data_IF_064864520577
#
_entry.id   IF_064864520577
#
_cell.length_a   1.000
_cell.length_b   1.000
_cell.length_c   1.000
_cell.angle_alpha   90.00
_cell.angle_beta   90.00
_cell.angle_gamma   90.00
#
_symmetry.space_group_name_H-M   'P 1'
#
loop_
_entity.id
_entity.type
_entity.pdbx_description
1 polymer ?
#
# COMPACT_ATOMS: atom_id res chain seq x y z
N UNK A 1 37.04 19.31 14.30
CA UNK A 1 35.07 18.69 14.46
C UNK A 1 35.38 17.49 14.54
N UNK A 2 34.92 16.65 15.43
CA UNK A 2 35.11 15.58 15.95
C UNK A 2 34.34 14.40 15.54
N UNK A 3 33.84 12.87 15.54
CA UNK A 3 33.29 12.41 15.10
C UNK A 3 31.92 12.37 15.86
N UNK A 4 31.42 12.85 16.99
CA UNK A 4 30.63 13.44 18.18
C UNK A 4 29.98 14.96 17.29
N UNK A 5 31.10 15.49 17.07
CA UNK A 5 30.13 17.01 16.17
C UNK A 5 29.89 16.58 15.15
N UNK A 6 30.43 15.47 14.30
CA UNK A 6 29.37 15.27 12.88
C UNK A 6 28.36 14.57 12.97
N UNK A 7 28.00 13.75 14.50
CA UNK A 7 26.58 12.91 14.47
C UNK A 7 25.95 14.18 15.03
N UNK A 8 26.62 14.98 15.81
CA UNK A 8 25.06 15.79 16.38
C UNK A 8 24.83 16.79 15.30
N UNK A 9 25.32 17.47 14.08
CA UNK A 9 25.37 18.06 13.05
C UNK A 9 24.45 17.63 12.55
N UNK A 10 24.88 16.29 11.84
CA UNK A 10 23.89 15.16 10.92
C UNK A 10 22.38 15.46 11.37
N UNK A 11 22.41 15.25 12.94
CA UNK A 11 20.95 14.65 13.82
C UNK A 11 20.01 16.11 13.26
N UNK A 12 21.28 17.23 13.98
CA UNK A 12 20.23 18.93 14.08
C UNK A 12 19.59 19.24 12.54
N UNK A 13 20.84 18.63 11.10
CA UNK A 13 20.21 18.54 10.05
C UNK A 13 18.84 18.12 9.80
N UNK A 14 18.99 16.72 10.26
CA UNK A 14 17.65 15.66 9.87
C UNK A 14 16.36 16.93 10.77
N UNK A 15 17.29 16.92 12.44
CA UNK A 15 15.51 17.80 12.58
C UNK A 15 15.02 18.68 12.00
N UNK A 16 16.26 19.69 11.84
CA UNK A 16 16.06 21.06 10.26
C UNK A 16 14.80 20.50 9.55
N UNK A 17 15.45 18.86 8.48
CA UNK A 17 14.86 18.74 7.32
C UNK A 17 13.22 18.14 7.18
N UNK A 18 13.19 17.51 9.10
CA UNK A 18 11.55 17.34 9.35
C UNK A 18 10.71 18.38 9.77
N UNK A 19 11.01 19.61 10.28
CA UNK A 19 10.67 20.91 10.08
C UNK A 19 10.55 21.59 8.95
N UNK A 20 11.49 21.38 7.89
CA UNK A 20 10.52 21.96 6.75
C UNK A 20 9.67 21.57 5.57
N UNK A 21 9.82 19.83 5.61
CA UNK A 21 8.64 19.20 5.41
C UNK A 21 7.37 19.37 5.93
N UNK A 22 7.32 19.66 7.08
CA UNK A 22 6.19 19.72 7.99
C UNK A 22 5.39 20.92 7.48
N UNK A 23 6.13 22.21 7.45
CA UNK A 23 5.56 23.62 6.83
C UNK A 23 5.08 23.32 5.78
N UNK A 24 6.16 22.65 4.79
CA UNK A 24 5.74 22.64 3.48
C UNK A 24 4.05 21.54 3.18
N UNK A 25 4.21 20.90 4.02
CA UNK A 25 2.55 20.16 3.82
C UNK A 25 1.66 20.97 4.91
N UNK A 26 1.76 22.09 5.45
CA UNK A 26 0.94 22.87 6.16
C UNK A 26 0.01 23.56 4.52
N UNK A 27 1.11 23.84 4.23
CA UNK A 27 0.68 24.85 2.82
C UNK A 27 0.67 24.08 1.67
N UNK A 28 0.32 22.70 1.13
CA UNK A 28 -0.18 21.90 0.07
C UNK A 28 -1.13 21.05 0.20
N UNK A 29 -2.30 21.10 -0.01
CA UNK A 29 -3.31 20.41 -0.38
C UNK A 29 -3.55 19.37 -1.64
N UNK A 30 -2.61 19.48 -2.77
CA UNK A 30 -2.53 18.80 -3.62
C UNK A 30 -1.93 17.44 -3.87
N UNK A 31 -1.69 16.53 -4.52
CA UNK A 31 -1.06 15.25 -5.05
C UNK A 31 0.19 15.19 -4.35
N UNK A 32 0.98 16.27 -4.52
CA UNK A 32 2.46 16.62 -4.40
C UNK A 32 2.71 16.30 -3.31
N UNK A 33 1.51 15.98 -1.75
CA UNK A 33 2.03 16.10 -0.37
C UNK A 33 2.68 14.53 -0.65
N UNK A 34 2.05 13.76 -1.48
CA UNK A 34 2.65 12.32 -1.58
C UNK A 34 4.26 12.09 -1.08
N UNK A 35 4.50 12.69 -2.25
CA UNK A 35 6.46 12.62 -1.99
C UNK A 35 7.05 13.63 -1.08
N UNK A 36 6.43 14.33 -0.53
CA UNK A 36 6.62 15.04 0.97
C UNK A 36 6.16 14.18 1.93
N UNK A 37 5.27 13.59 1.82
CA UNK A 37 4.94 13.01 3.38
C UNK A 37 5.87 11.76 3.34
N UNK A 38 6.18 11.05 1.98
CA UNK A 38 7.53 10.02 2.02
C UNK A 38 8.65 10.47 2.63
N UNK A 39 9.31 11.50 2.04
CA UNK A 39 10.28 12.11 2.61
C UNK A 39 10.68 12.81 4.13
N UNK A 40 9.22 12.81 4.50
CA UNK A 40 9.22 13.08 6.04
C UNK A 40 9.01 11.78 6.67
N UNK A 41 8.80 10.48 6.31
CA UNK A 41 8.71 9.14 6.85
C UNK A 41 10.05 8.97 6.73
N UNK A 42 10.81 8.81 5.40
CA UNK A 42 12.61 8.38 5.54
C UNK A 42 13.03 9.60 6.54
N UNK A 43 12.41 10.34 6.76
CA UNK A 43 13.57 11.81 7.82
C UNK A 43 13.20 10.98 9.32
N UNK A 44 12.18 10.53 9.90
CA UNK A 44 11.59 9.95 10.79
C UNK A 44 11.84 8.36 11.38
N UNK A 45 12.63 8.09 10.28
CA UNK A 45 12.98 6.29 10.38
C UNK A 45 14.52 7.02 10.87
N UNK A 46 15.32 8.20 10.39
CA UNK A 46 16.71 8.01 10.26
C UNK A 46 16.76 8.76 11.84
N UNK A 47 15.76 9.28 12.47
CA UNK A 47 15.66 9.80 13.63
C UNK A 47 15.54 9.60 14.75
N UNK A 48 15.03 8.05 14.71
CA UNK A 48 14.52 7.19 16.01
C UNK A 48 14.08 6.27 15.82
N UNK A 49 15.10 5.61 16.58
CA UNK A 49 15.29 3.61 16.41
C UNK A 49 14.17 3.52 16.82
N UNK A 50 12.70 3.80 17.45
CA UNK A 50 11.65 3.48 17.96
C UNK A 50 10.68 3.47 16.85
N UNK A 51 11.59 4.10 15.38
CA UNK A 51 10.07 4.27 14.97
C UNK A 51 9.70 3.51 13.88
N UNK A 52 8.63 1.85 14.34
CA UNK A 52 8.35 1.02 13.72
C UNK A 52 7.44 0.96 12.60
N UNK A 53 6.85 2.37 11.81
CA UNK A 53 6.48 1.84 10.89
C UNK A 53 7.34 1.63 9.38
N UNK A 54 6.53 0.78 8.94
CA UNK A 54 7.62 0.20 7.78
C UNK A 54 6.67 0.23 6.20
N UNK A 55 6.03 0.87 6.14
CA UNK A 55 5.61 0.89 4.74
C UNK A 55 6.10 1.92 4.29
N UNK A 56 6.02 1.98 2.72
CA UNK A 56 7.07 2.91 1.58
C UNK A 56 7.17 4.10 2.00
N UNK A 57 6.15 4.97 2.24
CA UNK A 57 5.64 6.14 2.16
C UNK A 57 5.01 7.03 3.47
N UNK A 58 4.74 5.61 4.67
CA UNK A 58 3.57 6.33 5.74
C UNK A 58 2.58 6.34 5.71
N UNK A 59 2.40 5.13 5.08
CA UNK A 59 0.86 5.29 5.03
C UNK A 59 0.22 4.61 6.04
N UNK A 60 1.12 3.58 6.55
CA UNK A 60 0.47 2.90 8.01
C UNK A 60 0.70 3.80 9.10
N UNK A 61 1.51 4.85 9.09
CA UNK A 61 1.66 5.71 10.05
C UNK A 61 -0.05 6.61 9.86
N UNK A 62 0.01 6.79 8.92
CA UNK A 62 -1.84 7.84 8.50
C UNK A 62 -2.69 7.37 9.01
N UNK A 63 -2.57 5.94 9.07
CA UNK A 63 -3.89 5.03 9.01
C UNK A 63 -3.66 4.41 10.73
N UNK A 64 -2.77 4.32 11.51
CA UNK A 64 -2.63 4.37 12.55
C UNK A 64 -3.15 5.46 13.35
N UNK A 65 -2.94 6.66 13.21
CA UNK A 65 -3.34 8.15 13.60
C UNK A 65 -4.82 7.97 13.67
N UNK A 66 -4.83 7.93 12.18
CA UNK A 66 -6.75 7.85 11.78
C UNK A 66 -7.78 7.29 12.64
N UNK A 67 -7.04 6.18 13.10
CA UNK A 67 -7.87 4.89 13.51
C UNK A 67 -7.23 5.33 15.21
N UNK A 68 -6.98 6.08 16.05
CA UNK A 68 -6.62 6.56 17.15
C UNK A 68 -5.45 5.04 17.95
N UNK A 69 -4.43 4.85 17.41
CA UNK A 69 -3.78 4.21 17.54
C UNK A 69 -4.80 2.34 17.78
N UNK A 70 -5.66 2.24 16.84
CA UNK A 70 -6.66 1.05 17.74
C UNK A 70 -5.20 -0.57 17.81
N UNK A 71 -6.19 -0.78 18.75
CA UNK A 71 -5.67 -2.49 18.72
C UNK A 71 -6.37 -3.08 18.50
N UNK A 72 -5.93 -4.96 18.06
CA UNK A 72 -7.00 -5.48 17.60
C UNK A 72 -8.11 -5.39 16.42
N UNK A 73 -7.56 -4.51 15.40
CA UNK A 73 -8.71 -4.12 14.28
C UNK A 73 -8.04 -5.46 13.05
N UNK A 74 -8.63 -5.37 12.25
CA UNK A 74 -8.38 -5.83 11.01
C UNK A 74 -7.68 -5.21 9.66
N UNK A 75 -6.91 -5.96 9.05
CA UNK A 75 -6.26 -5.78 7.92
C UNK A 75 -6.92 -6.40 6.51
N UNK A 76 -6.46 -6.28 5.33
CA UNK A 76 -6.22 -6.92 3.92
C UNK A 76 -5.63 -6.17 2.98
N UNK A 77 -4.54 -7.19 2.97
CA UNK A 77 -3.21 -6.41 2.54
C UNK A 77 -3.27 -6.82 0.61
N UNK A 78 -3.59 -6.18 -0.60
CA UNK A 78 -3.83 -7.02 -1.60
C UNK A 78 -2.13 -6.06 -2.67
N UNK A 79 -1.17 -7.10 -2.88
CA UNK A 79 -0.57 -6.94 -3.78
C UNK A 79 0.70 -6.60 -2.42
N UNK A 80 0.82 -7.88 -1.68
CA UNK A 80 1.55 -8.05 -0.10
C UNK A 80 3.23 -8.46 -0.76
N UNK A 81 3.51 -8.86 -2.08
CA UNK A 81 4.83 -9.18 -2.08
C UNK A 81 5.53 -10.06 -1.04
N UNK A 82 6.83 -9.88 -0.94
CA UNK A 82 7.36 -9.92 0.36
C UNK A 82 6.67 -10.26 1.77
N UNK A 83 5.94 -9.34 1.65
CA UNK A 83 5.23 -9.90 3.17
C UNK A 83 5.67 -8.41 4.59
N UNK A 84 6.54 -8.12 3.52
CA UNK A 84 7.96 -6.93 4.28
C UNK A 84 8.02 -5.85 4.02
N UNK A 85 8.68 -5.51 3.03
CA UNK A 85 9.38 -4.90 2.28
C UNK A 85 7.99 -3.92 1.57
N UNK A 86 8.18 -2.97 2.31
CA UNK A 86 6.82 -1.32 1.63
C UNK A 86 5.70 -1.50 2.51
N UNK A 87 5.33 -2.81 3.06
CA UNK A 87 4.34 -3.54 3.23
C UNK A 87 3.36 -2.58 4.60
N UNK A 88 2.31 -1.98 4.16
CA UNK A 88 1.16 -1.31 4.47
C UNK A 88 0.58 -1.80 5.61
N UNK A 89 0.60 -3.06 5.98
CA UNK A 89 -0.45 -3.95 6.95
C UNK A 89 0.86 -4.78 8.10
N UNK A 90 2.14 -4.64 7.54
CA UNK A 90 3.12 -5.59 8.74
C UNK A 90 3.08 -4.42 10.12
N UNK A 91 3.02 -3.29 10.35
CA UNK A 91 3.19 -2.76 11.69
C UNK A 91 1.77 -3.08 12.24
N UNK A 92 0.71 -2.92 11.86
CA UNK A 92 -0.79 -2.81 12.13
C UNK A 92 -0.54 -4.76 13.07
N UNK A 93 -0.33 -5.82 12.19
CA UNK A 93 0.14 -7.37 12.31
C UNK A 93 0.98 -7.08 13.97
N UNK A 94 1.89 -6.83 13.69
CA UNK A 94 3.33 -6.76 14.73
C UNK A 94 3.01 -5.77 16.08
N UNK A 95 2.64 -5.10 16.04
CA UNK A 95 2.55 -3.85 17.23
C UNK A 95 1.37 -3.72 17.57
N UNK A 96 0.56 -3.62 16.82
CA UNK A 96 -0.90 -3.62 17.39
C UNK A 96 -1.89 -4.15 17.40
N UNK A 97 -1.19 -6.06 16.83
CA UNK A 97 -1.97 -7.18 17.15
C UNK A 97 -3.33 -7.45 16.32
N UNK A 98 -3.03 -6.68 15.62
CA UNK A 98 -4.47 -6.78 14.08
C UNK A 98 -4.53 -8.12 13.53
N UNK A 99 -5.71 -8.49 13.21
CA UNK A 99 -5.59 -9.63 12.48
C UNK A 99 -5.93 -9.67 10.89
N UNK A 100 -5.61 -10.58 10.12
CA UNK A 100 -5.92 -10.00 8.40
C UNK A 100 -5.33 -10.91 7.43
N UNK A 101 -5.55 -10.69 6.48
CA UNK A 101 -5.21 -11.60 5.08
C UNK A 101 -4.41 -10.86 4.09
N UNK A 102 -3.34 -11.47 3.92
CA UNK A 102 -2.44 -10.65 2.77
C UNK A 102 -2.64 -11.46 1.54
N UNK A 103 -2.91 -10.95 0.13
CA UNK A 103 -3.00 -11.66 -0.85
C UNK A 103 -1.50 -11.20 -2.33
N UNK A 104 -1.44 -12.15 -2.24
CA UNK A 104 -0.07 -12.56 -3.23
C UNK A 104 0.40 -13.28 -4.28
N UNK A 105 -0.01 -13.10 -5.54
CA UNK A 105 -0.14 -14.53 -6.71
C UNK A 105 1.61 -15.07 -7.10
N UNK A 106 2.33 -14.43 -7.27
CA UNK A 106 4.13 -15.19 -6.96
C UNK A 106 4.25 -15.82 -5.97
N UNK A 107 4.65 -17.12 -7.00
CA UNK A 107 4.81 -18.28 -5.96
C UNK A 107 5.46 -17.71 -4.73
N UNK A 108 6.96 -17.26 -5.39
CA UNK A 108 8.49 -16.89 -4.41
C UNK A 108 7.95 -15.75 -3.14
N UNK A 109 7.33 -14.84 -3.99
CA UNK A 109 6.93 -13.36 -3.17
C UNK A 109 5.99 -14.33 -2.29
N UNK A 110 4.55 -15.05 -2.22
CA UNK A 110 4.57 -16.02 -1.34
C UNK A 110 4.63 -16.61 -0.22
N UNK A 111 5.42 -17.36 -0.65
CA UNK A 111 6.53 -18.59 0.12
C UNK A 111 7.41 -17.35 1.05
N UNK A 112 8.23 -16.15 0.43
CA UNK A 112 8.80 -15.38 1.79
C UNK A 112 7.54 -14.89 2.87
N UNK A 113 6.25 -13.97 1.80
CA UNK A 113 5.58 -13.83 3.01
C UNK A 113 4.53 -14.50 3.97
N UNK A 114 4.63 -16.15 3.73
CA UNK A 114 4.18 -17.13 4.70
C UNK A 114 5.26 -17.19 5.61
N UNK A 115 6.81 -17.21 5.49
CA UNK A 115 7.54 -17.88 6.22
C UNK A 115 7.70 -16.53 7.60
N UNK A 116 7.14 -15.60 7.28
CA UNK A 116 7.16 -13.47 8.29
C UNK A 116 6.14 -13.62 8.83
N UNK A 117 4.82 -13.73 8.26
CA UNK A 117 3.26 -12.90 8.27
C UNK A 117 2.90 -14.35 9.64
N UNK A 118 1.74 -13.70 9.89
CA UNK A 118 1.19 -14.63 11.15
C UNK A 118 -0.09 -14.67 10.29
N UNK A 119 -0.67 -13.79 9.80
CA UNK A 119 -2.38 -13.67 9.06
C UNK A 119 -1.67 -15.21 7.83
N UNK A 120 -3.18 -15.41 7.34
CA UNK A 120 -3.13 -16.16 6.03
C UNK A 120 -2.76 -15.15 4.93
N UNK A 121 -1.69 -16.19 3.58
CA UNK A 121 -1.49 -15.68 2.98
C UNK A 121 -1.98 -16.17 1.59
N UNK A 122 -2.85 -15.75 0.59
CA UNK A 122 -3.49 -16.30 -0.55
C UNK A 122 -2.62 -15.84 -1.67
N UNK A 123 -2.52 -17.33 -2.36
CA UNK A 123 -1.92 -16.96 -3.90
C UNK A 123 -2.70 -16.69 -5.05
N UNK A 124 -3.22 -15.75 -4.89
CA UNK A 124 -4.42 -15.62 -6.34
C UNK A 124 -3.97 -14.03 -6.40
N UNK A 125 -4.59 -13.49 -6.95
CA UNK A 125 -4.99 -11.87 -8.20
C UNK A 125 -6.21 -11.30 -7.47
N UNK A 126 -6.18 -9.91 -7.37
CA UNK A 126 -7.23 -9.34 -7.23
C UNK A 126 -7.49 -8.96 -8.66
N UNK A 127 -8.86 -8.82 -8.95
CA UNK A 127 -9.34 -8.58 -10.28
C UNK A 127 -10.96 -8.47 -10.29
N UNK A 128 -11.23 -7.63 -11.31
CA UNK A 128 -12.92 -7.56 -11.21
C UNK A 128 -14.01 -8.86 -11.32
N UNK A 129 -13.21 -9.62 -11.76
CA UNK A 129 -14.17 -11.14 -12.14
C UNK A 129 -13.29 -12.12 -11.79
N UNK A 130 -13.96 -13.41 -11.31
CA UNK A 130 -13.19 -14.47 -10.98
C UNK A 130 -13.12 -15.31 -11.91
N UNK A 131 -12.25 -16.05 -12.28
CA UNK A 131 -11.31 -16.97 -12.81
C UNK A 131 -10.04 -17.18 -12.71
N UNK A 132 -9.27 -17.03 -13.69
CA UNK A 132 -7.90 -17.26 -14.33
C UNK A 132 -7.42 -15.86 -15.22
N UNK A 133 -6.46 -15.63 -15.28
CA UNK A 133 -5.55 -14.83 -16.15
C UNK A 133 -4.22 -14.73 -15.94
N UNK A 134 -3.65 -14.15 -17.25
CA UNK A 134 -2.16 -13.75 -17.10
C UNK A 134 -1.27 -13.21 -15.80
N UNK A 135 -0.82 -13.05 -16.00
CA UNK A 135 0.54 -12.35 -14.90
C UNK A 135 1.86 -12.07 -15.15
N UNK A 136 2.19 -10.61 -15.08
CA UNK A 136 2.92 -10.34 -15.62
C UNK A 136 4.23 -10.29 -13.99
N UNK A 137 4.74 -11.38 -13.97
CA UNK A 137 6.30 -11.13 -13.01
C UNK A 137 7.16 -10.78 -13.14
N UNK A 138 7.70 -9.70 -12.41
CA UNK A 138 9.05 -9.14 -12.71
C UNK A 138 10.31 -9.80 -12.15
N UNK A 139 11.12 -10.79 -12.41
CA UNK A 139 11.84 -11.49 -11.62
C UNK A 139 13.49 -10.82 -11.05
N UNK A 140 13.50 -9.67 -12.47
CA UNK A 140 14.74 -8.68 -11.93
C UNK A 140 14.43 -7.58 -12.36
N UNK A 141 15.31 -5.95 -11.67
CA UNK A 141 15.00 -5.42 -12.09
C UNK A 141 14.16 -4.70 -10.46
N UNK A 142 12.41 -4.01 -11.21
CA UNK A 142 11.54 -3.84 -10.00
C UNK A 142 10.68 -4.95 -9.68
N UNK A 143 11.15 -5.55 -8.91
CA UNK A 143 10.51 -6.84 -8.34
C UNK A 143 9.60 -6.58 -7.84
N UNK A 144 9.12 -5.86 -6.73
CA UNK A 144 7.73 -5.29 -6.47
C UNK A 144 6.81 -5.03 -7.67
N UNK A 145 6.88 -4.01 -9.00
CA UNK A 145 6.16 -4.05 -10.19
C UNK A 145 5.39 -5.34 -10.59
N UNK A 146 5.18 -6.45 -10.17
CA UNK A 146 4.31 -7.53 -10.86
C UNK A 146 2.95 -6.84 -10.88
N UNK A 147 2.11 -7.16 -11.93
CA UNK A 147 0.91 -7.45 -11.93
C UNK A 147 -0.16 -8.14 -12.84
N UNK A 148 -1.40 -7.79 -13.43
CA UNK A 148 -2.03 -8.57 -14.40
C UNK A 148 -1.48 -8.08 -15.62
N UNK A 149 -1.51 -8.88 -16.45
CA UNK A 149 -1.18 -8.48 -18.03
C UNK A 149 -2.36 -7.26 -18.76
N UNK A 150 -3.68 -7.98 -18.47
CA UNK A 150 -5.06 -7.17 -18.99
C UNK A 150 -5.07 -6.07 -18.31
N UNK A 151 -4.61 -5.56 -17.17
CA UNK A 151 -4.93 -4.22 -16.46
C UNK A 151 -3.77 -3.69 -15.93
N UNK A 152 -2.50 -3.95 -16.48
CA UNK A 152 -1.29 -3.13 -16.47
C UNK A 152 -1.46 -1.73 -16.43
N UNK A 153 -0.71 -1.21 -15.51
CA UNK A 153 -0.37 0.45 -16.39
C UNK A 153 0.56 0.39 -17.45
N UNK A 154 0.14 1.06 -18.42
CA UNK A 154 1.26 0.67 -20.08
C UNK A 154 2.08 1.62 -19.47
N UNK A 155 2.54 2.89 -18.86
CA UNK A 155 3.13 3.41 -18.86
C UNK A 155 4.36 3.18 -18.09
N UNK A 156 3.78 2.47 -16.58
CA UNK A 156 4.41 1.95 -15.29
C UNK A 156 5.30 0.69 -16.32
N UNK A 157 4.54 -0.23 -16.70
CA UNK A 157 4.99 -1.60 -17.71
C UNK A 157 6.34 -1.27 -18.93
N UNK A 158 6.06 -0.06 -19.41
CA UNK A 158 7.39 0.65 -20.21
C UNK A 158 8.15 0.94 -19.38
N UNK A 159 8.61 1.79 -18.60
CA UNK A 159 9.36 1.89 -17.78
C UNK A 159 9.86 0.41 -16.98
N UNK A 160 9.46 -0.22 -16.33
CA UNK A 160 9.58 -1.37 -15.72
C UNK A 160 10.93 -1.88 -16.81
N UNK A 161 9.99 -2.24 -18.01
CA UNK A 161 10.76 -2.71 -19.05
C UNK A 161 11.88 -2.51 -19.75
N UNK A 162 12.19 -0.56 -19.70
CA UNK A 162 13.23 0.24 -19.85
C UNK A 162 14.54 -0.29 -18.94
N UNK A 163 14.72 -0.82 -17.42
CA UNK A 163 15.61 -1.22 -16.70
C UNK A 163 16.76 -2.33 -17.13
N UNK A 164 17.60 -2.07 -17.14
CA UNK A 164 18.92 -2.77 -17.88
C UNK A 164 18.71 -4.54 -17.35
N UNK A 165 18.35 -4.63 -15.89
CA UNK A 165 18.06 -5.47 -15.33
C UNK A 165 17.26 -6.03 -15.27
N UNK A 166 15.96 -5.62 -16.11
CA UNK A 166 14.67 -5.65 -16.19
C UNK A 166 14.63 -7.70 -16.70
N UNK A 167 13.85 -8.77 -15.77
CA UNK A 167 13.04 -9.69 -16.52
C UNK A 167 11.63 -10.29 -16.08
N UNK A 168 11.39 -10.61 -17.07
CA UNK A 168 10.17 -11.25 -16.09
C UNK A 168 9.76 -12.41 -16.65
N UNK A 169 8.42 -13.10 -16.44
CA UNK A 169 8.06 -14.43 -16.80
C UNK A 169 5.97 -13.95 -17.09
N UNK A 170 5.70 -14.70 -17.73
CA UNK A 170 3.96 -14.50 -17.64
C UNK A 170 3.85 -15.85 -16.61
N UNK A 171 2.95 -15.83 -15.65
CA UNK A 171 2.06 -16.97 -14.95
C UNK A 171 1.01 -16.80 -15.15
N UNK A 172 0.38 -17.95 -15.20
CA UNK A 172 -1.02 -17.56 -15.12
C UNK A 172 -2.01 -18.49 -13.77
N UNK A 173 -2.93 -17.28 -13.13
CA UNK A 173 -3.26 -16.97 -11.80
C UNK A 173 -4.68 -17.32 -11.61
N UNK A 174 -4.90 -17.60 -10.65
CA UNK A 174 -6.52 -17.79 -9.91
C UNK A 174 -6.55 -16.33 -9.45
N UNK A 175 -8.31 -15.45 -10.40
CA UNK A 175 -8.32 -14.25 -9.74
C UNK A 175 -9.93 -14.03 -9.07
N UNK A 176 -9.74 -13.57 -8.13
CA UNK A 176 -11.23 -13.55 -7.36
C UNK A 176 -11.23 -11.86 -7.25
N UNK A 177 -12.59 -11.42 -6.52
CA UNK A 177 -12.98 -10.17 -6.43
C UNK A 177 -12.56 -9.97 -4.78
N UNK A 178 -11.93 -8.37 -4.85
CA UNK A 178 -12.15 -8.18 -3.15
C UNK A 178 -12.89 -8.62 -2.46
N UNK A 179 -14.55 -8.58 -2.86
CA UNK A 179 -15.80 -8.86 -2.44
C UNK A 179 -15.52 -10.40 -1.59
N UNK A 180 -15.36 -11.45 -3.04
CA UNK A 180 -14.81 -12.76 -2.22
C UNK A 180 -13.81 -12.99 -1.47
N UNK A 181 -13.04 -12.14 -1.54
CA UNK A 181 -11.40 -12.18 -0.66
C UNK A 181 -12.05 -12.24 0.57
N UNK A 182 -12.82 -11.15 0.85
CA UNK A 182 -13.49 -10.20 1.98
C UNK A 182 -14.29 -11.56 2.97
N UNK A 183 -14.96 -11.94 1.87
CA UNK A 183 -15.90 -13.22 2.20
C UNK A 183 -15.50 -14.08 2.94
N UNK A 184 -14.53 -14.89 1.84
CA UNK A 184 -14.25 -16.17 2.21
C UNK A 184 -12.65 -15.97 3.82
N UNK A 185 -12.21 -14.68 4.07
CA UNK A 185 -12.04 -14.84 4.62
C UNK A 185 -12.32 -14.64 6.03
N UNK A 186 -13.69 -14.14 5.70
CA UNK A 186 -14.72 -14.10 7.21
C UNK A 186 -14.50 -12.20 7.61
N UNK A 187 -13.56 -11.65 6.47
CA UNK A 187 -13.41 -9.96 7.09
C UNK A 187 -14.75 -9.38 6.24
N UNK A 188 -15.88 -9.42 6.87
CA UNK A 188 -17.01 -8.39 5.62
C UNK A 188 -16.54 -6.91 5.69
N UNK A 189 -16.32 -6.62 7.19
CA UNK A 189 -15.80 -4.92 7.30
C UNK A 189 -14.61 -4.95 7.82
N UNK A 190 -13.35 -4.85 7.19
CA UNK A 190 -12.51 -4.67 7.33
C UNK A 190 -11.71 -3.19 8.07
N UNK A 191 -11.28 -2.90 9.05
CA UNK A 191 -10.82 -1.50 8.88
C UNK A 191 -9.60 -1.10 8.14
N UNK A 192 -8.88 -1.82 8.00
CA UNK A 192 -7.85 -0.89 6.94
C UNK A 192 -8.13 -1.96 5.40
N UNK A 193 -8.22 -1.77 4.37
CA UNK A 193 -7.70 -2.10 3.26
C UNK A 193 -6.32 -1.18 2.38
N UNK A 194 -4.90 -1.96 2.35
CA UNK A 194 -4.52 -1.29 0.89
C UNK A 194 -4.40 -2.32 -0.30
N UNK A 195 -4.65 -1.67 -1.64
CA UNK A 195 -4.95 -2.12 -2.53
C UNK A 195 -3.62 -1.15 -3.80
N UNK A 196 -2.87 -2.40 -3.88
CA UNK A 196 -1.48 -2.08 -4.58
C UNK A 196 -1.51 -3.18 -5.50
N UNK A 197 -2.06 -2.70 -6.72
CA UNK A 197 -2.33 -4.46 -7.78
C UNK A 197 -1.18 -3.44 -8.86
N UNK A 198 -0.60 -2.23 -9.22
CA UNK A 198 0.20 -2.17 -10.42
C UNK A 198 -0.36 -1.79 -11.56
N UNK A 199 -1.94 -1.15 -11.08
CA UNK A 199 -3.05 -1.74 -12.05
C UNK A 199 -4.25 -2.20 -11.93
N UNK A 200 -5.86 -1.96 -12.61
CA UNK A 200 -6.75 -2.30 -12.30
C UNK A 200 -7.47 -1.98 -11.07
N UNK A 201 -6.68 -1.35 -10.07
CA UNK A 201 -7.49 -0.59 -9.52
C UNK A 201 -8.90 -0.19 -8.92
N UNK A 202 -9.01 0.42 -10.51
CA UNK A 202 -10.43 1.17 -10.61
C UNK A 202 -11.03 0.02 -10.91
N UNK A 203 -11.05 -0.95 -11.70
CA UNK A 203 -11.44 -1.94 -12.01
C UNK A 203 -12.46 -2.84 -11.37
N UNK A 204 -11.43 -3.02 -9.84
CA UNK A 204 -11.40 -3.99 -9.20
C UNK A 204 -12.23 -2.80 -7.97
N UNK A 205 -12.11 -1.70 -7.94
CA UNK A 205 -12.99 -0.91 -7.32
C UNK A 205 -14.62 -0.57 -7.48
N UNK A 206 -15.04 -0.20 -9.09
CA UNK A 206 -15.86 -0.34 -9.55
C UNK A 206 -16.48 -1.43 -9.46
N UNK A 207 -16.20 -2.32 -9.60
CA UNK A 207 -16.54 -3.58 -9.26
C UNK A 207 -17.21 -4.21 -7.62
N UNK A 208 -16.88 -3.74 -6.71
CA UNK A 208 -16.74 -3.81 -5.42
C UNK A 208 -18.18 -3.27 -4.82
N UNK A 209 -19.21 -4.16 -4.20
CA UNK A 209 -20.05 -3.73 -3.85
C UNK A 209 -20.13 -3.33 -2.31
N UNK A 210 -19.87 -2.00 -2.41
CA UNK A 210 -19.81 -1.18 -0.91
C UNK A 210 -20.77 -1.08 -0.17
N UNK A 211 -22.03 -0.82 -0.48
CA UNK A 211 -23.05 -1.02 0.53
C UNK A 211 -23.19 -2.34 1.35
N UNK A 212 -22.06 -3.60 0.93
CA UNK A 212 -22.27 -5.07 1.46
C UNK A 212 -21.08 -5.35 2.45
N UNK A 213 -19.85 -3.98 2.07
CA UNK A 213 -18.53 -4.11 2.95
C UNK A 213 -18.60 -2.65 3.16
N UNK A 214 -18.56 -2.35 4.53
CA UNK A 214 -17.98 -1.18 4.86
C UNK A 214 -16.35 -1.53 5.24
N UNK A 215 -15.65 -0.92 4.68
CA UNK A 215 -14.20 -0.65 4.80
C UNK A 215 -13.55 0.68 5.53
N UNK A 216 -13.27 0.54 6.59
CA UNK A 216 -13.05 1.86 7.63
C UNK A 216 -12.12 2.90 7.13
N UNK A 217 -11.03 2.16 6.40
CA UNK A 217 -9.93 3.25 5.91
C UNK A 217 -9.06 2.65 4.39
N UNK A 218 -8.52 3.23 3.09
CA UNK A 218 -7.97 2.39 2.23
C UNK A 218 -7.03 3.26 2.20
N UNK A 219 -5.69 2.45 1.99
CA UNK A 219 -4.66 3.22 1.38
C UNK A 219 -4.91 2.29 -0.85
N UNK A 220 -4.86 3.27 -1.54
CA UNK A 220 -5.14 2.65 -2.50
C UNK A 220 -3.92 3.69 -4.02
N UNK A 221 -3.23 2.44 -4.46
CA UNK A 221 -2.63 3.14 -5.09
C UNK A 221 -3.39 3.71 -6.52
N UNK A 222 -2.98 5.14 -6.66
CA UNK A 222 -3.55 5.89 -7.98
C UNK A 222 -1.88 5.88 -9.13
N UNK A 223 -1.63 4.98 -9.40
CA UNK A 223 -0.87 5.14 -10.78
C UNK A 223 -0.62 5.96 -11.93
N UNK A 224 -1.83 6.43 -12.21
CA UNK A 224 -2.28 7.57 -13.17
C UNK A 224 -2.51 8.90 -12.63
N UNK A 225 -2.37 8.83 -11.43
CA UNK A 225 -3.02 10.06 -10.56
C UNK A 225 -4.23 10.84 -11.32
N UNK A 226 -5.08 9.64 -12.04
CA UNK A 226 -6.36 9.96 -13.18
C UNK A 226 -7.57 10.15 -11.60
N UNK A 227 -8.90 10.68 -12.17
CA UNK A 227 -9.70 11.10 -11.29
C UNK A 227 -10.99 10.05 -10.54
N UNK A 228 -10.88 9.20 -11.82
CA UNK A 228 -11.30 7.65 -11.78
C UNK A 228 -11.68 6.99 -10.27
N UNK A 229 -10.80 6.70 -9.57
CA UNK A 229 -10.96 6.08 -8.46
C UNK A 229 -11.41 6.96 -7.11
N UNK A 230 -10.87 8.59 -7.71
CA UNK A 230 -11.80 9.46 -6.60
C UNK A 230 -13.32 9.44 -6.75
N UNK A 231 -13.72 9.57 -8.25
CA UNK A 231 -15.20 9.35 -8.24
C UNK A 231 -15.85 8.14 -7.47
N UNK A 232 -15.31 6.97 -8.07
CA UNK A 232 -15.37 5.96 -7.09
C UNK A 232 -15.75 6.10 -5.72
N UNK A 233 -14.63 6.41 -5.37
CA UNK A 233 -14.47 6.07 -3.76
C UNK A 233 -15.58 7.72 -3.21
N UNK A 234 -15.61 8.88 -3.94
CA UNK A 234 -16.65 9.67 -3.49
C UNK A 234 -18.00 9.08 -3.52
N UNK A 235 -18.44 8.55 -4.45
CA UNK A 235 -19.69 8.18 -4.80
C UNK A 235 -19.92 7.11 -3.48
N UNK A 236 -19.21 6.42 -3.30
CA UNK A 236 -19.52 4.82 -2.47
C UNK A 236 -19.26 6.06 -1.30
N UNK A 237 -18.96 7.18 -1.14
CA UNK A 237 -19.10 7.81 0.61
C UNK A 237 -17.92 7.68 1.02
N UNK A 238 -16.95 7.88 0.78
CA UNK A 238 -15.19 7.95 0.80
C UNK A 238 -15.03 9.08 0.97
N UNK A 239 -14.17 9.87 1.97
CA UNK A 239 -13.81 11.12 1.55
C UNK A 239 -11.78 10.25 1.19
N UNK A 240 -11.26 11.76 0.75
CA UNK A 240 -9.66 11.37 0.30
C UNK A 240 -9.06 12.38 1.64
N UNK A 241 -8.86 12.24 2.33
CA UNK A 241 -7.76 12.33 3.74
C UNK A 241 -6.15 12.69 3.43
N UNK A 242 -5.77 12.02 2.95
CA UNK A 242 -4.39 11.94 2.32
C UNK A 242 -3.53 11.69 1.16
N UNK A 243 -2.50 11.92 1.19
CA UNK A 243 -1.66 11.14 -0.22
C UNK A 243 -0.31 10.80 0.14
N UNK A 244 0.11 9.46 0.18
CA UNK A 244 0.92 9.08 0.86
C UNK A 244 1.94 8.12 -0.67
N UNK A 245 2.95 8.82 -1.03
CA UNK A 245 3.58 8.17 -1.99
C UNK A 245 2.91 8.37 -3.10
N UNK A 246 2.57 6.89 -4.30
CA UNK A 246 1.38 6.81 -5.09
C UNK A 246 0.66 6.65 -4.69
N UNK A 247 -0.01 6.42 -3.00
CA UNK A 247 -1.66 6.03 -2.67
C UNK A 247 -2.46 7.48 -2.40
N UNK A 248 -3.47 7.05 -2.53
CA UNK A 248 -4.45 7.94 -1.84
C UNK A 248 -4.98 7.07 -0.53
N UNK A 249 -5.05 7.96 0.66
CA UNK A 249 -5.32 7.25 1.96
C UNK A 249 -6.83 7.95 1.67
N UNK A 250 -7.80 6.80 1.38
CA UNK A 250 -9.20 7.09 1.56
C UNK A 250 -10.41 6.53 3.16
N UNK A 251 -11.00 7.53 4.08
CA UNK A 251 -11.93 7.01 4.84
C UNK A 251 -13.59 7.42 4.28
N UNK A 252 -13.88 5.91 5.25
CA UNK A 252 -15.55 6.52 4.87
C UNK A 252 -16.22 7.32 5.82
N UNK A 253 -16.85 8.04 4.93
CA UNK A 253 -18.03 8.92 6.13
C UNK A 253 -18.42 8.58 7.62
N UNK A 254 -18.16 9.40 8.30
CA UNK A 254 -19.35 9.61 9.42
C UNK A 254 -18.78 8.36 10.48
N UNK A 255 -17.45 8.12 10.37
CA UNK A 255 -16.16 7.26 11.12
C UNK A 255 -15.38 8.18 12.21
#
# INVERSE_FOLDING_TARGET
>A
MTPDDRIAAARAGLVQAQADLGRALEQDRSRARGGLIRRLHEVRRMLDPGYHYVSQAGQDLIVDRLLGAKRGGTFVDIGGYDGVTGSNTLFFEQWRGWSGVLVEPVPSNLARARDIRRCPCLGLAVAATQGEADFVEITEGFTQMSGLAGSYDPAMLTRVRQDPRHRERILRVETRSLSRILTDALLPHPDFVSLDIEGGEADALAAFPFAAHRVGLWAIENNTGGPEIARIMQAAGYDLVEFAGPDEIWRLRGL
#
